data_IF_990337295841
#
_entry.id   IF_990337295841
#
_cell.length_a   1.000
_cell.length_b   1.000
_cell.length_c   1.000
_cell.angle_alpha   90.00
_cell.angle_beta   90.00
_cell.angle_gamma   90.00
#
_symmetry.space_group_name_H-M   'P 1'
#
loop_
_entity.id
_entity.type
_entity.pdbx_description
1 polymer ?
#
# COMPACT_ATOMS: atom_id res chain seq x y z
N UNK A 1 10.05 16.79 3.83
CA UNK A 1 9.49 17.73 3.07
C UNK A 1 8.17 18.62 3.87
N UNK A 2 8.48 19.39 4.61
CA UNK A 2 7.36 20.07 5.22
C UNK A 2 5.57 20.74 4.26
N UNK A 3 5.01 20.48 4.83
CA UNK A 3 3.82 21.01 4.21
C UNK A 3 3.82 22.48 3.96
N UNK A 4 3.05 23.13 3.51
CA UNK A 4 3.47 24.50 3.04
C UNK A 4 4.13 25.42 1.59
N UNK A 5 5.22 24.07 1.45
CA UNK A 5 6.27 24.41 0.69
C UNK A 5 5.95 24.63 -1.35
N UNK A 6 4.83 23.62 -1.45
CA UNK A 6 4.72 23.38 -2.79
C UNK A 6 3.15 23.70 -3.08
N UNK A 7 2.74 24.61 -4.16
CA UNK A 7 1.21 25.24 -4.21
C UNK A 7 0.55 24.25 -4.80
N UNK A 8 0.98 23.42 -5.52
CA UNK A 8 0.11 22.00 -6.44
C UNK A 8 1.31 20.88 -5.35
N UNK A 9 0.30 20.11 -4.79
CA UNK A 9 0.50 18.81 -4.41
C UNK A 9 0.35 17.49 -5.35
N UNK A 10 -0.29 17.80 -6.46
CA UNK A 10 -0.58 17.00 -7.34
C UNK A 10 0.52 16.19 -8.60
N UNK A 11 1.41 17.52 -9.27
CA UNK A 11 2.35 17.60 -9.82
C UNK A 11 3.51 17.04 -9.41
N UNK A 12 3.70 16.98 -7.72
CA UNK A 12 4.53 16.01 -7.26
C UNK A 12 4.22 14.69 -7.23
N UNK A 13 2.66 14.24 -6.72
CA UNK A 13 2.20 13.09 -6.67
C UNK A 13 2.17 12.54 -7.43
N UNK A 14 1.69 12.86 -8.83
CA UNK A 14 1.60 12.17 -9.90
C UNK A 14 2.99 11.38 -10.60
N UNK A 15 3.90 12.29 -10.61
CA UNK A 15 5.27 11.42 -11.28
C UNK A 15 6.03 10.51 -10.23
N UNK A 16 5.55 10.76 -8.76
CA UNK A 16 6.25 9.41 -8.18
C UNK A 16 5.84 8.00 -7.91
N UNK A 17 3.94 8.40 -7.92
CA UNK A 17 2.77 7.49 -8.01
C UNK A 17 3.09 6.73 -9.04
N UNK A 18 3.45 7.02 -10.22
CA UNK A 18 3.54 6.55 -11.87
C UNK A 18 4.92 5.68 -11.68
N UNK A 19 6.25 6.08 -10.76
CA UNK A 19 7.13 5.60 -11.05
C UNK A 19 7.44 4.65 -10.20
N UNK A 20 6.85 4.36 -8.88
CA UNK A 20 6.80 3.48 -8.05
C UNK A 20 5.63 2.57 -8.88
N UNK A 21 4.88 2.57 -9.30
CA UNK A 21 3.69 1.65 -9.83
C UNK A 21 4.66 1.34 -11.18
N UNK A 22 5.74 1.98 -12.07
CA UNK A 22 6.27 1.22 -13.05
C UNK A 22 7.54 0.26 -12.63
N UNK A 23 7.86 0.76 -11.47
CA UNK A 23 9.13 -0.19 -10.94
C UNK A 23 8.71 -1.56 -10.38
N UNK A 24 7.57 -1.38 -9.69
CA UNK A 24 6.59 -2.38 -9.09
C UNK A 24 6.26 -3.64 -10.35
N UNK A 25 5.53 -2.73 -11.46
CA UNK A 25 4.67 -3.94 -12.14
C UNK A 25 6.52 -4.85 -13.22
N UNK A 26 7.36 -4.08 -13.15
CA UNK A 26 8.64 -4.44 -14.03
C UNK A 26 9.49 -5.43 -13.18
N UNK A 27 9.20 -5.07 -11.43
CA UNK A 27 9.19 -6.57 -10.58
C UNK A 27 8.48 -7.84 -10.58
N UNK A 28 7.28 -7.58 -10.66
CA UNK A 28 6.38 -8.61 -11.05
C UNK A 28 5.88 -9.37 -12.20
N UNK A 29 6.32 -8.39 -13.44
CA UNK A 29 6.53 -8.79 -14.92
C UNK A 29 7.94 -10.04 -14.58
N UNK A 30 9.16 -9.41 -13.91
CA UNK A 30 10.21 -10.79 -13.93
C UNK A 30 10.04 -11.64 -12.81
N UNK A 31 9.18 -11.60 -12.00
CA UNK A 31 8.64 -12.71 -10.70
C UNK A 31 7.81 -13.50 -12.37
N UNK A 32 6.92 -13.14 -12.99
CA UNK A 32 6.19 -14.30 -13.39
C UNK A 32 7.06 -15.00 -14.16
N UNK A 33 8.22 -14.14 -15.42
CA UNK A 33 9.23 -15.00 -16.18
C UNK A 33 9.96 -15.60 -15.67
N UNK A 34 10.33 -15.44 -14.06
CA UNK A 34 11.08 -16.37 -13.44
C UNK A 34 10.61 -17.47 -13.17
N UNK A 35 9.57 -18.14 -12.56
CA UNK A 35 8.09 -18.67 -12.59
C UNK A 35 8.48 -19.66 -13.79
N UNK A 36 8.08 -18.97 -14.90
CA UNK A 36 7.65 -19.44 -16.13
C UNK A 36 8.72 -20.09 -16.85
N UNK A 37 9.81 -19.42 -16.74
CA UNK A 37 11.07 -19.85 -17.47
C UNK A 37 11.92 -20.77 -16.72
N UNK A 38 11.98 -20.59 -15.32
CA UNK A 38 12.96 -21.02 -14.47
C UNK A 38 12.13 -22.35 -13.25
N UNK A 39 11.30 -22.58 -12.98
CA UNK A 39 10.40 -23.26 -12.57
C UNK A 39 10.54 -25.06 -12.85
N UNK A 40 10.89 -25.69 -13.10
CA UNK A 40 10.89 -26.98 -13.61
C UNK A 40 10.18 -27.60 -12.10
N UNK A 41 9.27 -28.66 -12.55
CA UNK A 41 8.46 -29.43 -10.89
C UNK A 41 7.60 -28.30 -10.43
N UNK A 42 7.19 -29.16 -8.99
CA UNK A 42 6.13 -28.31 -7.88
C UNK A 42 6.65 -27.06 -8.04
N UNK A 43 7.68 -26.20 -8.07
CA UNK A 43 8.00 -25.12 -7.78
C UNK A 43 7.04 -24.15 -9.10
N UNK A 44 6.97 -24.36 -10.13
CA UNK A 44 6.67 -24.02 -11.95
C UNK A 44 4.77 -23.75 -11.39
N UNK A 45 4.09 -24.37 -10.95
CA UNK A 45 2.58 -23.44 -11.10
C UNK A 45 2.55 -22.25 -10.09
N UNK A 46 1.87 -21.42 -11.20
CA UNK A 46 1.34 -20.71 -10.50
C UNK A 46 0.72 -20.36 -9.10
N UNK A 47 1.32 -19.64 -7.92
CA UNK A 47 1.25 -20.24 -6.32
C UNK A 47 -0.35 -19.09 -6.22
N UNK A 48 -0.75 -19.28 -5.77
CA UNK A 48 -1.79 -18.03 -4.92
C UNK A 48 -1.85 -17.01 -4.52
N UNK A 49 -0.10 -17.08 -4.03
CA UNK A 49 0.79 -16.05 -3.66
C UNK A 49 0.90 -15.23 -5.08
N UNK A 50 1.43 -15.67 -6.26
CA UNK A 50 1.24 -15.34 -7.68
C UNK A 50 0.03 -14.00 -7.89
N UNK A 51 -1.02 -15.28 -7.80
CA UNK A 51 -2.51 -14.39 -8.01
C UNK A 51 -2.91 -13.26 -6.90
N UNK A 52 -2.46 -13.58 -5.76
CA UNK A 52 -2.61 -12.36 -4.73
C UNK A 52 -1.53 -11.15 -5.30
N UNK A 53 -0.23 -11.32 -5.46
CA UNK A 53 0.53 -10.34 -6.29
C UNK A 53 0.04 -9.40 -6.89
N UNK A 54 -0.83 -10.13 -8.17
CA UNK A 54 -1.05 -9.67 -9.58
C UNK A 54 -2.33 -8.78 -9.40
N UNK A 55 -3.07 -8.76 -8.25
CA UNK A 55 -4.57 -8.78 -7.66
C UNK A 55 -3.99 -7.17 -6.94
N UNK A 56 -3.21 -7.34 -6.27
CA UNK A 56 -2.23 -6.34 -5.75
C UNK A 56 -1.69 -5.24 -7.00
N UNK A 57 -1.18 -5.66 -7.61
CA UNK A 57 -0.64 -4.81 -8.73
C UNK A 57 -1.76 -3.91 -9.65
N UNK A 58 -2.39 -4.89 -10.21
CA UNK A 58 -3.69 -3.86 -10.84
C UNK A 58 -4.67 -3.05 -9.60
N UNK A 59 -5.07 -3.17 -8.63
CA UNK A 59 -5.07 -2.83 -7.43
C UNK A 59 -4.02 -1.38 -7.27
N UNK A 60 -2.87 -1.20 -7.15
CA UNK A 60 -1.93 -0.53 -7.25
C UNK A 60 -2.48 0.27 -8.61
N UNK A 61 -2.17 0.37 -9.55
CA UNK A 61 -2.02 0.41 -11.23
C UNK A 61 -3.76 1.43 -11.19
N UNK A 62 -4.77 1.07 -10.76
CA UNK A 62 -5.95 1.13 -10.35
C UNK A 62 -6.06 3.03 -9.58
N UNK A 63 -5.68 2.37 -8.49
CA UNK A 63 -4.60 3.88 -7.48
C UNK A 63 -4.52 4.59 -7.90
N UNK A 64 -3.12 4.18 -8.94
CA UNK A 64 -2.51 5.45 -9.72
C UNK A 64 -3.20 6.14 -11.03
N UNK A 65 -4.00 5.59 -11.84
CA UNK A 65 -5.54 6.06 -12.65
C UNK A 65 -6.21 7.01 -11.84
N UNK A 66 -6.41 6.62 -10.83
CA UNK A 66 -7.80 7.24 -9.85
C UNK A 66 -7.34 8.82 -9.48
N UNK A 67 -6.07 8.58 -9.30
CA UNK A 67 -5.41 9.72 -8.21
C UNK A 67 -4.36 10.59 -9.43
N UNK A 68 -4.70 10.34 -10.68
CA UNK A 68 -4.53 11.53 -11.61
C UNK A 68 -4.94 11.84 -12.39
N UNK A 69 -6.17 11.04 -12.20
CA UNK A 69 -7.77 11.62 -12.48
C UNK A 69 -8.18 12.77 -11.34
N UNK A 70 -8.21 12.65 -10.33
CA UNK A 70 -8.45 13.53 -8.88
C UNK A 70 -7.57 14.66 -9.27
N UNK A 71 -6.35 14.50 -9.50
CA UNK A 71 -5.43 15.32 -9.64
C UNK A 71 -5.48 16.31 -11.23
N UNK A 72 -6.16 15.55 -12.33
CA UNK A 72 -6.22 16.95 -13.17
C UNK A 72 -7.18 17.27 -12.89
N UNK A 73 -9.07 17.27 -11.83
CA UNK A 73 -9.97 17.64 -11.62
C UNK A 73 -9.17 19.06 -10.28
N UNK A 74 -7.95 18.93 -10.02
CA UNK A 74 -7.46 19.85 -8.98
C UNK A 74 -7.29 19.26 -7.66
N UNK A 75 -7.15 17.96 -7.39
CA UNK A 75 -6.70 17.21 -6.50
C UNK A 75 -6.05 17.46 -5.44
N UNK A 76 -5.03 18.53 -4.67
CA UNK A 76 -3.51 19.06 -4.32
C UNK A 76 -3.39 20.08 -4.44
N UNK A 77 -4.58 21.15 -4.86
CA UNK A 77 -4.79 22.49 -5.04
C UNK A 77 -5.79 22.87 -3.55
N UNK A 78 -4.76 24.39 -3.18
CA UNK A 78 -6.18 24.72 -2.20
C UNK A 78 -7.56 25.37 -2.41
N UNK A 79 -7.91 24.88 -1.75
CA UNK A 79 -10.13 24.38 -1.95
C UNK A 79 -10.27 26.01 -2.50
N UNK A 80 -9.77 27.28 -2.30
CA UNK A 80 -9.96 28.64 -2.68
C UNK A 80 -9.94 29.07 -4.25
N UNK A 81 -8.87 28.04 -4.69
CA UNK A 81 -8.30 28.20 -6.35
C UNK A 81 -9.11 27.29 -7.32
N UNK A 82 -9.87 26.66 -6.53
CA UNK A 82 -10.83 25.70 -7.16
C UNK A 82 -12.24 26.48 -7.45
N UNK A 83 -12.93 26.06 -8.94
CA UNK A 83 -13.48 26.73 -9.58
C UNK A 83 -15.20 25.31 -8.44
N UNK A 84 -16.20 26.18 -8.34
CA UNK A 84 -17.71 25.01 -7.30
C UNK A 84 -17.77 23.06 -8.15
N UNK A 85 -17.40 23.64 -9.21
CA UNK A 85 -17.34 22.01 -10.19
C UNK A 85 -16.44 21.72 -10.17
N UNK A 86 -15.53 21.84 -10.35
CA UNK A 86 -14.23 21.20 -9.80
C UNK A 86 -13.67 20.50 -8.65
N UNK A 87 -14.02 21.52 -7.35
CA UNK A 87 -14.27 20.95 -6.31
C UNK A 87 -15.14 19.64 -5.55
N UNK A 88 -16.23 20.05 -6.58
CA UNK A 88 -17.46 18.56 -6.39
C UNK A 88 -16.65 17.25 -6.65
N UNK A 89 -15.87 17.32 -8.12
CA UNK A 89 -15.42 16.73 -8.61
C UNK A 89 -14.48 15.82 -8.19
N UNK A 90 -12.98 16.71 -7.55
CA UNK A 90 -12.30 16.76 -6.80
C UNK A 90 -12.21 15.97 -5.54
N UNK A 91 -13.77 16.28 -4.65
CA UNK A 91 -13.58 15.46 -3.69
C UNK A 91 -14.48 14.35 -3.87
N UNK A 92 -15.52 14.37 -4.44
CA UNK A 92 -15.30 12.75 -5.29
C UNK A 92 -14.64 11.85 -5.59
N UNK A 93 -13.10 12.12 -6.37
CA UNK A 93 -12.44 11.34 -6.75
C UNK A 93 -11.41 10.93 -5.40
N UNK A 94 -11.07 11.63 -4.72
CA UNK A 94 -10.87 11.90 -3.24
C UNK A 94 -11.35 10.61 -2.63
N UNK A 95 -12.50 10.33 -2.89
CA UNK A 95 -13.20 9.35 -1.73
C UNK A 95 -12.83 7.89 -2.56
N UNK A 96 -13.27 8.06 -3.91
CA UNK A 96 -12.64 6.62 -4.71
C UNK A 96 -11.17 6.26 -4.91
N UNK A 97 -10.32 7.12 -4.48
CA UNK A 97 -9.13 6.98 -4.08
C UNK A 97 -8.62 6.91 -2.59
N UNK A 98 -9.45 6.96 -1.72
CA UNK A 98 -9.25 6.43 -0.60
C UNK A 98 -9.75 5.02 -0.26
N UNK A 99 -10.96 4.41 -1.19
CA UNK A 99 -11.11 3.50 -1.12
C UNK A 99 -10.23 2.40 -1.86
N UNK A 100 -9.94 2.77 -3.31
CA UNK A 100 -9.12 1.98 -4.08
C UNK A 100 -7.58 1.54 -3.12
N UNK A 101 -6.73 2.99 -3.20
CA UNK A 101 -5.43 2.97 -2.60
C UNK A 101 -5.50 1.79 -1.08
N UNK A 102 -6.60 1.63 -0.33
CA UNK A 102 -6.91 1.22 1.10
C UNK A 102 -6.24 -0.29 0.80
N UNK A 103 -6.51 -0.80 -0.20
CA UNK A 103 -6.72 -2.25 -0.80
C UNK A 103 -5.19 -2.56 -1.38
N UNK A 104 -4.31 -1.41 -1.76
CA UNK A 104 -3.11 -1.72 -2.46
C UNK A 104 -2.04 -1.94 -1.30
N UNK A 105 -2.24 -1.22 -0.05
CA UNK A 105 -1.30 -1.23 0.99
C UNK A 105 -1.94 -3.04 2.23
N UNK A 106 -3.10 -3.24 1.92
CA UNK A 106 -3.85 -4.39 3.44
C UNK A 106 -3.20 -5.46 2.40
N UNK A 107 -3.95 -5.46 1.43
CA UNK A 107 -3.79 -6.96 0.23
C UNK A 107 -2.00 -7.73 0.53
N UNK A 108 -0.92 -6.89 0.23
CA UNK A 108 0.25 -7.86 0.24
C UNK A 108 0.52 -8.79 1.38
N UNK A 109 0.25 -8.14 2.68
CA UNK A 109 -0.45 -8.80 4.44
C UNK A 109 -0.23 -10.08 3.66
N UNK A 110 -1.20 -10.64 3.35
CA UNK A 110 -1.68 -12.25 3.06
C UNK A 110 -0.58 -12.85 1.78
N UNK A 111 -0.07 -12.12 0.91
CA UNK A 111 1.16 -12.56 -0.08
C UNK A 111 2.19 -12.84 0.66
N UNK A 112 2.24 -12.18 1.28
CA UNK A 112 4.21 -12.37 2.93
C UNK A 112 3.57 -13.09 3.83
N UNK A 113 2.14 -13.68 4.36
CA UNK A 113 2.21 -14.63 5.41
C UNK A 113 2.14 -16.17 4.49
N UNK A 114 2.12 -16.00 2.77
CA UNK A 114 1.69 -17.34 1.88
C UNK A 114 3.44 -17.67 2.08
N UNK A 115 4.30 -16.52 1.06
CA UNK A 115 5.50 -16.34 1.38
C UNK A 115 6.28 -17.24 2.39
N UNK A 116 5.89 -16.41 3.99
CA UNK A 116 6.81 -16.78 5.07
C UNK A 116 6.60 -18.31 5.21
N UNK A 117 4.88 -18.68 5.28
CA UNK A 117 4.43 -20.28 5.46
C UNK A 117 5.65 -21.12 4.05
N UNK A 118 6.04 -20.68 3.18
CA UNK A 118 6.66 -21.57 2.22
C UNK A 118 8.12 -21.69 2.75
N UNK A 119 8.34 -20.74 3.19
CA UNK A 119 10.12 -20.20 3.16
C UNK A 119 10.12 -21.27 4.63
N UNK A 120 9.72 -21.08 6.16
CA UNK A 120 9.60 -21.40 7.27
C UNK A 120 9.13 -22.37 7.64
N UNK A 121 8.32 -23.05 6.42
CA UNK A 121 7.10 -24.08 6.95
C UNK A 121 6.58 -24.19 8.37
N UNK A 122 5.92 -23.36 9.02
CA UNK A 122 5.82 -23.35 10.11
C UNK A 122 4.24 -24.22 10.26
N UNK A 123 4.00 -24.52 11.46
CA UNK A 123 2.24 -25.10 11.74
C UNK A 123 1.36 -24.68 11.38
N UNK A 124 0.24 -25.66 11.16
CA UNK A 124 -1.26 -25.19 11.16
C UNK A 124 -1.60 -23.54 12.08
N UNK A 125 -1.24 -23.62 13.40
CA UNK A 125 -2.03 -23.07 14.00
C UNK A 125 -1.10 -21.40 14.00
N UNK A 126 0.09 -21.55 14.01
CA UNK A 126 1.12 -20.17 13.36
C UNK A 126 0.05 -20.14 11.81
N UNK A 127 -0.02 -20.23 10.93
CA UNK A 127 -0.79 -19.71 10.34
C UNK A 127 -2.34 -19.05 10.41
N UNK A 128 -3.38 -19.72 10.68
CA UNK A 128 -4.44 -19.45 11.42
C UNK A 128 -3.97 -17.71 12.48
N UNK A 129 -3.10 -17.75 13.29
CA UNK A 129 -3.18 -16.15 14.11
C UNK A 129 -2.32 -15.95 12.79
N UNK A 130 -1.65 -15.88 11.94
CA UNK A 130 -1.25 -15.07 10.89
C UNK A 130 -2.01 -13.71 10.60
N UNK A 131 -3.10 -14.95 9.59
CA UNK A 131 -4.28 -15.01 8.81
C UNK A 131 -5.33 -14.27 10.04
N UNK A 132 -5.43 -14.03 11.18
CA UNK A 132 -6.57 -13.85 12.12
C UNK A 132 -6.09 -12.15 12.06
N UNK A 133 -4.97 -12.09 12.63
CA UNK A 133 -3.96 -10.77 12.36
C UNK A 133 -4.40 -9.99 11.17
N UNK A 134 -4.08 -10.67 9.94
CA UNK A 134 -4.63 -9.79 8.50
C UNK A 134 -5.59 -9.52 8.63
N UNK A 135 -6.64 -10.71 8.94
CA UNK A 135 -8.30 -10.56 8.89
C UNK A 135 -8.82 -9.04 9.73
N UNK A 136 -8.20 -8.86 11.09
CA UNK A 136 -8.45 -7.88 11.80
C UNK A 136 -8.14 -6.79 11.34
N UNK A 137 -7.41 -6.42 10.91
CA UNK A 137 -6.13 -5.36 10.00
C UNK A 137 -7.29 -5.27 8.93
N UNK A 138 -7.73 -5.87 8.36
CA UNK A 138 -8.88 -5.78 7.06
C UNK A 138 -9.95 -4.98 7.24
N UNK A 139 -10.38 -5.56 8.07
CA UNK A 139 -11.38 -5.27 8.96
C UNK A 139 -11.40 -3.95 9.72
N UNK A 140 -10.43 -3.55 10.20
CA UNK A 140 -10.24 -1.99 10.32
C UNK A 140 -10.40 -1.47 9.72
N UNK A 141 -9.95 -1.79 8.55
CA UNK A 141 -9.64 -1.13 7.28
C UNK A 141 -10.85 -0.32 6.44
N UNK A 142 -11.46 -1.65 6.04
CA UNK A 142 -12.72 -2.09 5.68
C UNK A 142 -14.05 -0.98 6.17
N UNK A 143 -13.73 -0.63 7.98
CA UNK A 143 -15.23 -0.17 8.17
C UNK A 143 -14.36 1.20 8.30
N UNK A 144 -13.23 1.85 8.76
CA UNK A 144 -12.49 3.11 8.07
C UNK A 144 -13.18 3.65 6.92
N UNK A 145 -13.16 2.61 5.87
CA UNK A 145 -13.40 2.97 4.59
C UNK A 145 -15.14 3.02 4.10
N UNK A 146 -15.68 2.55 5.02
CA UNK A 146 -17.02 2.47 5.19
C UNK A 146 -17.49 3.43 5.67
N UNK A 147 -16.93 4.11 6.79
CA UNK A 147 -17.17 5.08 7.89
C UNK A 147 -16.75 6.76 6.74
N UNK A 148 -15.83 6.47 5.99
CA UNK A 148 -15.47 7.78 5.14
C UNK A 148 -16.93 8.12 3.70
N UNK A 149 -17.19 6.63 3.18
CA UNK A 149 -18.59 6.71 3.00
C UNK A 149 -19.97 7.46 3.54
N UNK A 150 -20.21 6.62 4.82
CA UNK A 150 -21.82 6.86 5.61
C UNK A 150 -21.26 8.16 6.18
N UNK A 151 -20.15 8.85 6.54
CA UNK A 151 -20.36 10.12 7.58
C UNK A 151 -21.17 10.64 7.11
N UNK A 152 -21.52 11.65 5.84
CA UNK A 152 -23.25 12.36 5.37
C UNK A 152 -24.10 11.29 4.80
N UNK A 153 -25.47 12.23 5.74
CA UNK A 153 -26.58 11.11 5.33
C UNK A 153 -27.20 13.10 4.60
N UNK A 154 -27.97 12.81 3.31
CA UNK A 154 -27.37 11.84 2.05
C UNK A 154 -25.54 12.00 2.05
N UNK A 155 -25.02 10.82 1.47
CA UNK A 155 -23.94 10.10 1.16
C UNK A 155 -23.55 12.00 -0.17
N UNK A 156 -24.31 12.35 -0.59
CA UNK A 156 -24.43 13.19 -1.55
C UNK A 156 -23.40 14.26 -1.00
N UNK A 157 -24.06 14.67 0.01
CA UNK A 157 -24.27 15.95 1.08
C UNK A 157 -22.42 16.04 0.76
N UNK A 158 -21.57 15.20 1.42
CA UNK A 158 -19.79 14.85 1.45
C UNK A 158 -18.96 15.49 0.17
N UNK A 159 -19.85 15.49 -1.14
CA UNK A 159 -19.27 16.32 -2.14
C UNK A 159 -20.11 17.59 -2.88
N UNK A 160 -21.19 17.39 -2.63
CA UNK A 160 -22.09 18.74 -3.06
C UNK A 160 -22.70 19.42 -1.72
N UNK A 161 -22.59 20.79 -1.48
CA UNK A 161 -23.08 21.20 -0.60
C UNK A 161 -24.72 21.85 -0.87
N UNK A 162 -24.89 21.58 -2.06
CA UNK A 162 -25.85 22.10 -2.40
C UNK A 162 -27.26 21.01 -2.20
N UNK A 163 -27.30 19.67 -1.71
CA UNK A 163 -27.97 19.00 -1.22
C UNK A 163 -28.55 19.10 0.08
N UNK A 164 -29.15 19.13 0.96
CA UNK A 164 -29.43 19.37 1.97
C UNK A 164 -29.16 17.77 2.74
N UNK A 165 -28.27 18.12 3.40
CA UNK A 165 -28.01 16.90 4.75
C UNK A 165 -26.97 17.49 6.05
N UNK A 166 -26.67 16.47 6.43
CA UNK A 166 -25.73 16.61 7.95
C UNK A 166 -24.39 15.38 7.92
N UNK A 167 -23.42 15.64 8.77
CA UNK A 167 -22.21 14.84 8.57
C UNK A 167 -22.07 14.66 10.07
N UNK A 168 -21.66 13.30 10.19
CA UNK A 168 -21.33 13.07 11.22
C UNK A 168 -19.60 13.87 11.69
N UNK A 169 -19.63 13.83 13.44
CA UNK A 169 -18.35 14.80 13.37
C UNK A 169 -17.21 13.90 12.72
N UNK A 170 -16.16 14.53 12.14
CA UNK A 170 -14.55 14.11 11.77
C UNK A 170 -13.81 13.19 12.76
N UNK A 171 -13.92 13.38 14.09
CA UNK A 171 -13.08 13.52 15.27
C UNK A 171 -13.28 11.68 15.32
N UNK A 172 -14.59 10.80 15.05
CA UNK A 172 -14.51 9.79 15.10
C UNK A 172 -13.77 8.79 14.01
N UNK A 173 -13.90 9.04 12.85
CA UNK A 173 -13.09 8.99 11.89
C UNK A 173 -11.73 9.15 11.74
N UNK A 174 -11.08 10.49 12.47
CA UNK A 174 -9.71 10.40 12.76
C UNK A 174 -8.94 9.72 13.77
N UNK A 175 -9.74 9.08 14.77
CA UNK A 175 -9.46 8.36 15.77
C UNK A 175 -9.38 6.95 15.20
N UNK A 176 -10.90 6.45 14.05
CA UNK A 176 -10.52 5.19 13.90
C UNK A 176 -9.13 5.03 12.92
N UNK A 177 -9.29 6.07 12.28
CA UNK A 177 -7.95 5.95 10.49
C UNK A 177 -6.67 6.12 11.67
N UNK A 178 -6.50 6.96 12.50
CA UNK A 178 -5.17 6.43 13.51
C UNK A 178 -5.32 5.05 14.08
N UNK A 179 -5.73 4.48 14.63
CA UNK A 179 -6.00 3.50 15.18
C UNK A 179 -5.63 1.87 13.96
N UNK A 180 -6.19 2.00 13.02
CA UNK A 180 -5.94 1.41 11.97
C UNK A 180 -4.43 1.40 11.50
N UNK A 181 -3.97 2.49 11.06
CA UNK A 181 -2.84 2.45 10.64
C UNK A 181 -2.11 2.46 11.36
N UNK A 182 -2.10 2.31 12.77
CA UNK A 182 -0.83 2.22 13.65
C UNK A 182 -0.86 0.58 13.89
N UNK A 183 -2.04 -0.11 14.06
CA UNK A 183 -2.09 -1.68 13.40
C UNK A 183 -1.13 -1.97 12.72
N UNK A 184 -1.98 -1.46 11.46
CA UNK A 184 -1.29 -1.86 9.80
C UNK A 184 0.70 -1.81 10.06
N UNK A 185 0.90 -0.44 10.59
CA UNK A 185 1.96 -0.36 10.52
C UNK A 185 2.95 -1.41 11.86
N UNK A 186 2.31 -2.00 13.15
CA UNK A 186 2.83 -2.95 13.91
C UNK A 186 3.03 -4.26 13.04
N UNK A 187 1.84 -5.01 11.76
CA UNK A 187 1.84 -5.69 11.39
C UNK A 187 2.96 -5.55 10.27
N UNK A 188 3.33 -5.30 9.86
CA UNK A 188 4.09 -5.09 8.96
C UNK A 188 5.79 -4.71 9.29
N UNK A 189 5.81 -4.37 10.46
CA UNK A 189 6.96 -4.77 11.35
C UNK A 189 7.30 -5.72 12.04
N UNK A 190 5.73 -6.83 12.49
CA UNK A 190 5.46 -7.96 13.28
C UNK A 190 5.99 -8.80 11.85
N UNK A 191 5.74 -9.05 10.72
CA UNK A 191 6.43 -9.18 9.84
C UNK A 191 7.48 -9.42 9.35
N UNK A 192 7.89 -8.11 9.26
CA UNK A 192 9.61 -8.51 9.19
C UNK A 192 10.63 -8.53 10.09
N UNK A 193 10.15 -8.33 11.31
CA UNK A 193 11.03 -9.25 12.13
C UNK A 193 10.48 -10.65 12.60
N UNK A 194 9.81 -11.36 12.62
CA UNK A 194 8.91 -12.70 12.41
C UNK A 194 10.53 -13.52 11.97
N UNK A 195 10.78 -13.70 10.83
CA UNK A 195 11.24 -14.67 10.47
C UNK A 195 12.95 -14.40 10.35
N UNK A 196 13.10 -13.43 11.16
CA UNK A 196 14.95 -13.25 11.64
C UNK A 196 15.17 -14.12 12.44
N UNK A 197 14.97 -14.49 12.96
CA UNK A 197 15.84 -15.63 14.50
C UNK A 197 15.45 -16.89 13.68
N UNK A 198 14.62 -17.23 13.10
CA UNK A 198 14.42 -18.57 11.85
C UNK A 198 15.48 -18.53 11.04
N UNK A 199 15.36 -17.55 10.18
CA UNK A 199 16.82 -17.31 8.95
C UNK A 199 18.02 -17.45 9.56
N UNK A 200 18.52 -16.94 11.31
CA UNK A 200 19.58 -16.99 11.56
C UNK A 200 20.06 -18.64 11.97
N UNK A 201 19.07 -19.67 12.68
CA UNK A 201 18.90 -20.63 12.65
C UNK A 201 19.11 -21.61 11.53
N UNK A 202 18.37 -21.25 10.26
CA UNK A 202 18.18 -22.04 9.20
C UNK A 202 19.76 -21.99 8.56
N UNK A 203 20.64 -23.25 8.05
CA UNK A 203 21.13 -22.88 7.79
C UNK A 203 21.12 -23.25 5.86
N UNK A 204 20.30 -22.03 5.59
CA UNK A 204 20.31 -21.92 3.83
C UNK A 204 21.42 -21.11 3.13
N UNK A 205 21.52 -21.71 2.09
CA UNK A 205 22.42 -21.29 1.13
C UNK A 205 22.65 -19.40 1.05
N UNK A 206 23.40 -18.53 1.29
CA UNK A 206 23.61 -17.38 1.41
C UNK A 206 22.76 -16.83 0.30
N UNK A 207 22.72 -16.93 -0.95
CA UNK A 207 21.88 -16.53 -1.74
C UNK A 207 20.39 -16.17 -1.30
N UNK A 208 19.89 -17.25 -1.01
CA UNK A 208 18.06 -17.32 0.25
C UNK A 208 18.26 -16.47 1.00
N UNK A 209 19.30 -16.51 1.80
CA UNK A 209 19.34 -15.52 2.86
C UNK A 209 19.65 -14.21 2.79
N UNK A 210 20.19 -13.65 1.39
CA UNK A 210 20.43 -12.86 0.92
C UNK A 210 18.88 -11.64 0.08
N UNK A 211 18.47 -12.75 -0.36
CA UNK A 211 17.44 -12.14 -0.84
C UNK A 211 15.87 -12.33 -0.04
N UNK A 212 16.26 -13.46 1.20
CA UNK A 212 15.20 -12.81 2.47
C UNK A 212 15.33 -11.65 3.20
N UNK A 213 16.85 -11.66 3.50
CA UNK A 213 17.35 -9.84 4.02
C UNK A 213 17.12 -9.11 3.46
N UNK A 214 17.09 -8.99 1.78
CA UNK A 214 16.50 -7.84 1.35
C UNK A 214 14.74 -7.67 1.22
N UNK A 215 13.75 -8.62 1.35
CA UNK A 215 12.56 -8.88 1.75
C UNK A 215 12.23 -8.52 3.03
N UNK A 216 12.83 -8.47 4.03
CA UNK A 216 12.88 -7.86 5.25
C UNK A 216 13.27 -6.64 5.50
N UNK A 217 14.26 -6.19 4.92
CA UNK A 217 14.05 -5.07 4.57
C UNK A 217 13.36 -3.92 3.89
N UNK A 218 13.37 -4.52 3.02
CA UNK A 218 11.62 -3.54 2.20
C UNK A 218 10.30 -3.50 3.16
N UNK A 219 10.11 -4.36 3.73
CA UNK A 219 8.89 -4.55 4.82
C UNK A 219 9.31 -3.75 5.76
N UNK A 220 10.57 -3.63 6.39
CA UNK A 220 10.99 -2.53 7.62
C UNK A 220 10.78 -1.42 6.75
N UNK A 221 11.31 -0.85 5.81
CA UNK A 221 11.11 0.43 4.87
C UNK A 221 9.68 0.59 4.95
N UNK A 222 8.67 -0.44 4.64
CA UNK A 222 7.39 -0.08 4.37
C UNK A 222 6.51 0.33 5.96
N UNK A 223 7.09 -0.51 6.88
CA UNK A 223 6.90 0.40 8.27
C UNK A 223 7.46 1.73 8.39
N UNK A 224 8.21 1.99 8.07
CA UNK A 224 8.61 3.54 8.44
C UNK A 224 8.12 4.55 7.25
N UNK A 225 7.17 3.99 6.40
CA UNK A 225 6.80 4.70 5.87
C UNK A 225 5.20 4.67 6.39
N UNK A 226 4.59 3.79 7.00
CA UNK A 226 3.63 3.63 7.23
C UNK A 226 3.17 4.54 9.00
N UNK A 227 4.41 4.46 9.46
CA UNK A 227 4.69 5.31 10.81
C UNK A 227 4.93 6.60 10.07
N UNK A 228 5.48 7.07 9.22
CA UNK A 228 5.71 8.53 9.03
C UNK A 228 4.53 9.14 8.67
N UNK A 229 3.56 8.46 7.34
CA UNK A 229 2.29 8.66 6.86
C UNK A 229 1.40 8.43 8.19
N UNK A 230 1.54 8.45 9.47
CA UNK A 230 0.59 8.10 10.72
C UNK A 230 1.04 10.18 11.53
N UNK A 231 2.04 10.45 11.05
CA UNK A 231 3.04 11.51 11.84
C UNK A 231 2.31 12.71 10.96
N UNK A 232 2.25 12.42 9.49
CA UNK A 232 1.99 13.79 8.82
C UNK A 232 0.33 13.54 9.01
N UNK A 233 -0.51 12.14 9.29
CA UNK A 233 -1.75 12.50 9.35
C UNK A 233 -2.23 13.32 10.29
N UNK A 234 -1.62 13.73 11.99
CA UNK A 234 -1.78 14.32 12.98
C UNK A 234 -1.64 15.71 12.57
N UNK A 235 -0.52 15.79 11.57
CA UNK A 235 -0.29 17.25 11.21
C UNK A 235 -0.98 18.05 10.28
N UNK A 236 -1.60 17.12 9.08
CA UNK A 236 -2.77 17.05 8.15
C UNK A 236 -4.26 17.50 8.60
N UNK A 237 -4.39 16.90 10.26
CA UNK A 237 -5.86 17.06 10.79
C UNK A 237 -5.60 18.98 10.95
N UNK A 238 -4.08 19.24 11.16
CA UNK A 238 -4.66 21.05 11.73
C UNK A 238 -5.27 21.59 10.27
N UNK A 239 -4.26 20.62 9.27
CA UNK A 239 -4.52 21.49 8.06
C UNK A 239 -5.96 21.30 7.33
N UNK A 240 -6.67 20.26 7.68
CA UNK A 240 -7.63 19.98 6.88
C UNK A 240 -9.16 20.67 7.80
N UNK A 241 -8.71 21.30 8.74
CA UNK A 241 -9.85 22.63 9.11
C UNK A 241 -9.97 23.49 8.42
N UNK A 242 -8.93 23.81 7.57
CA UNK A 242 -8.26 25.44 6.72
C UNK A 242 -8.41 24.56 5.34
N UNK A 243 -7.88 23.34 4.45
CA UNK A 243 -8.13 23.29 2.96
C UNK A 243 -7.93 21.85 2.98
N UNK A 244 -8.95 20.56 2.73
CA UNK A 244 -9.36 19.58 2.80
C UNK A 244 -8.81 18.78 1.46
N UNK A 245 -8.60 19.71 0.40
CA UNK A 245 -8.10 19.14 -0.91
C UNK A 245 -6.35 19.05 -0.62
N UNK A 246 -5.94 19.90 0.00
CA UNK A 246 -4.41 20.40 -0.21
C UNK A 246 -3.65 19.06 0.59
N UNK A 247 -3.93 18.62 1.33
CA UNK A 247 -3.09 17.45 2.30
C UNK A 247 -3.55 16.08 1.35
N UNK A 248 -4.46 15.50 0.70
CA UNK A 248 -4.58 14.27 0.09
C UNK A 248 -3.34 13.79 -1.01
N UNK A 249 -3.14 14.31 -1.97
CA UNK A 249 -1.70 13.63 -2.78
C UNK A 249 -0.91 13.45 -2.01
N UNK A 250 -0.41 14.31 -1.04
CA UNK A 250 0.67 14.18 -0.02
C UNK A 250 0.69 12.73 0.39
N UNK A 251 -0.87 12.12 1.35
CA UNK A 251 -1.03 10.79 2.04
C UNK A 251 -1.08 9.90 1.14
N UNK A 252 -1.19 10.46 0.09
CA UNK A 252 -1.58 9.11 -1.25
C UNK A 252 -0.05 9.12 -1.80
N UNK A 253 0.86 9.52 -2.00
CA UNK A 253 2.19 8.88 -1.97
C UNK A 253 2.84 8.29 -0.80
N UNK A 254 2.54 8.67 0.29
CA UNK A 254 3.01 7.13 1.13
C UNK A 254 2.17 6.07 1.26
N UNK A 255 0.86 6.17 1.06
CA UNK A 255 -0.13 4.67 0.27
C UNK A 255 0.45 4.48 -0.34
N UNK A 256 0.70 4.81 -1.68
CA UNK A 256 1.50 3.97 -3.24
C UNK A 256 3.01 3.58 -2.45
N UNK A 257 3.36 4.43 -1.85
CA UNK A 257 4.75 3.95 -1.40
C UNK A 257 4.90 2.34 -0.33
N UNK A 258 3.86 2.52 0.21
CA UNK A 258 3.65 1.23 1.32
C UNK A 258 3.42 0.09 0.48
N UNK A 259 2.67 0.28 -0.65
CA UNK A 259 1.73 -0.79 -1.42
C UNK A 259 2.61 -1.15 -2.21
N UNK A 260 3.86 -0.42 -2.92
CA UNK A 260 4.94 -0.52 -3.84
C UNK A 260 6.18 -1.35 -2.91
N UNK A 261 6.50 -0.88 -1.68
CA UNK A 261 7.51 -1.65 -1.02
C UNK A 261 6.95 -3.38 -0.76
N UNK A 262 5.94 -3.38 -0.71
CA UNK A 262 5.29 -4.40 -0.01
C UNK A 262 5.37 -5.72 -1.12
N UNK A 263 4.52 -5.10 -2.46
CA UNK A 263 4.61 -5.86 -3.36
C UNK A 263 5.95 -6.21 -3.70
N UNK A 264 7.16 -5.22 -3.96
CA UNK A 264 8.38 -5.83 -4.17
C UNK A 264 9.28 -6.74 -3.23
N UNK A 265 8.94 -6.10 -1.96
CA UNK A 265 9.11 -7.25 -0.88
C UNK A 265 8.54 -8.89 -0.82
N UNK A 266 7.46 -8.80 -1.18
CA UNK A 266 6.97 -10.04 -1.64
C UNK A 266 7.11 -10.80 -2.94
N UNK A 267 8.02 -10.58 -4.18
CA UNK A 267 8.64 -10.70 -4.83
C UNK A 267 9.65 -11.43 -4.92
N UNK A 268 10.71 -10.24 -3.96
CA UNK A 268 12.12 -10.72 -4.18
C UNK A 268 12.76 -12.27 -3.77
N UNK A 269 12.03 -12.91 -3.13
CA UNK A 269 12.64 -14.25 -2.78
C UNK A 269 12.50 -15.44 -4.00
N UNK A 270 11.12 -14.65 -5.27
CA UNK A 270 10.67 -15.40 -6.25
C UNK A 270 11.96 -15.48 -7.44
N UNK A 271 12.31 -14.15 -7.45
CA UNK A 271 13.27 -13.77 -8.11
C UNK A 271 14.65 -14.36 -7.88
N UNK A 272 15.19 -15.12 -7.55
CA UNK A 272 16.87 -16.33 -6.47
C UNK A 272 16.90 -16.96 -8.03
N UNK A 273 16.43 -17.17 -9.21
CA UNK A 273 16.74 -17.83 -9.78
C UNK A 273 17.34 -17.76 -11.21
N UNK A 274 16.53 -16.18 -10.93
CA UNK A 274 17.40 -15.13 -12.31
C UNK A 274 18.69 -14.42 -12.04
N UNK A 275 18.93 -14.11 -10.58
CA UNK A 275 20.09 -13.83 -9.99
C UNK A 275 21.34 -14.93 -10.59
N UNK A 276 21.12 -16.10 -10.64
CA UNK A 276 21.78 -17.19 -10.37
C UNK A 276 22.21 -16.44 -12.02
N UNK A 277 21.31 -16.89 -13.01
CA UNK A 277 22.03 -16.89 -14.52
C UNK A 277 22.82 -15.40 -14.90
N UNK A 278 21.79 -14.10 -14.47
CA UNK A 278 22.54 -13.37 -14.49
C UNK A 278 24.17 -12.77 -13.78
N UNK A 279 24.36 -13.64 -12.77
CA UNK A 279 25.82 -13.67 -12.20
C UNK A 279 26.75 -15.02 -13.00
N UNK A 280 25.96 -16.00 -13.68
CA UNK A 280 26.40 -17.17 -14.42
C UNK A 280 26.67 -16.54 -16.04
N UNK A 281 26.30 -15.61 -16.82
CA UNK A 281 27.01 -14.75 -17.76
C UNK A 281 27.91 -13.79 -17.22
N UNK A 282 28.18 -13.04 -16.11
CA UNK A 282 28.67 -11.94 -15.57
C UNK A 282 30.02 -12.93 -15.34
N UNK A 283 30.12 -13.74 -15.27
CA UNK A 283 31.53 -14.96 -14.69
C UNK A 283 31.92 -15.62 -16.12
N UNK A 284 31.42 -15.20 -17.22
CA UNK A 284 32.04 -16.16 -18.23
C UNK A 284 32.64 -15.46 -19.78
#
# INVERSE_FOLDING_TARGET
>A
MGFGVVEDYGVVANPVNWSLTAISTFIVILRLVCRACFARGRYGRLGLDDAITLVCLVILIASSVCSSIGIGYGLGRREKTLGAEQLKEAIKWNAIINAVVIWSFSLPKFAIIAILKRILNYGAKTMAAFLAMAVVSQGGILAVSVWWFAQCQPVAHQWDPAVAGTCASTDILTKLAFATTAYSAFLDLFFAFYPIPFIMKLNMPLKNRLAVCFALGLSAMASIVSIYKLSVFTEAFNSMAEDRTYSVPYLDIFGVAEGALLIIGASLPTLGPLFRLLKGKVSS
#
